data_IF_539484374247
#
_entry.id   IF_539484374247
#
_cell.length_a   1.000
_cell.length_b   1.000
_cell.length_c   1.000
_cell.angle_alpha   90.00
_cell.angle_beta   90.00
_cell.angle_gamma   90.00
#
_symmetry.space_group_name_H-M   'P 1'
#
loop_
_entity.id
_entity.type
_entity.pdbx_description
1 polymer ?
#
# COMPACT_ATOMS: atom_id res chain seq x y z
N UNK A 1 6.76 -5.56 16.98
CA UNK A 1 7.25 -4.73 16.05
C UNK A 1 6.46 -3.87 15.54
N UNK A 2 5.67 -2.71 15.31
CA UNK A 2 4.96 -2.28 14.13
C UNK A 2 4.76 -2.42 12.92
N UNK A 3 4.00 -2.56 12.37
CA UNK A 3 4.06 -2.76 10.97
C UNK A 3 2.87 -2.34 10.02
N UNK A 4 2.77 -1.45 9.20
CA UNK A 4 2.10 -1.10 8.15
C UNK A 4 1.95 -1.97 7.06
N UNK A 5 0.89 -2.56 6.41
CA UNK A 5 0.51 -2.85 5.29
C UNK A 5 -0.82 -2.39 4.38
N UNK A 6 -0.42 -2.15 3.35
CA UNK A 6 -0.96 -1.88 1.98
C UNK A 6 -1.27 -3.41 1.38
N UNK A 7 -2.66 -3.83 1.31
CA UNK A 7 -3.29 -4.86 0.55
C UNK A 7 -4.12 -4.40 -0.21
N UNK A 8 -4.64 -4.75 -1.69
CA UNK A 8 -5.75 -4.57 -2.34
C UNK A 8 -6.64 -6.24 -2.63
N UNK A 9 -7.91 -6.16 -2.31
CA UNK A 9 -8.38 -7.02 -2.82
C UNK A 9 -9.03 -7.19 -4.17
N UNK A 10 -7.91 -7.31 -5.25
CA UNK A 10 -8.09 -7.98 -6.48
C UNK A 10 -9.09 -9.44 -6.36
N UNK A 11 -10.51 -9.28 -7.05
CA UNK A 11 -11.50 -10.34 -6.46
C UNK A 11 -11.34 -12.21 -7.07
N UNK A 12 -9.97 -12.49 -7.00
CA UNK A 12 -10.26 -14.03 -6.22
C UNK A 12 -9.31 -14.24 -4.86
N UNK A 13 -9.36 -15.39 -4.28
CA UNK A 13 -9.45 -15.96 -3.13
C UNK A 13 -7.57 -15.70 -2.74
N UNK A 14 -6.90 -16.03 -4.00
CA UNK A 14 -5.27 -16.09 -3.84
C UNK A 14 -4.99 -14.34 -4.01
N UNK A 15 -5.60 -13.56 -4.67
CA UNK A 15 -5.46 -11.71 -5.21
C UNK A 15 -5.27 -10.99 -4.61
N UNK A 16 -5.03 -11.52 -3.35
CA UNK A 16 -4.75 -10.30 -2.16
C UNK A 16 -3.07 -9.95 -2.33
N UNK A 17 -3.02 -8.58 -3.12
CA UNK A 17 -1.66 -8.42 -3.14
C UNK A 17 -1.07 -7.64 -2.38
N UNK A 18 0.09 -7.84 -1.49
CA UNK A 18 1.05 -6.97 -0.80
C UNK A 18 1.69 -5.66 -1.63
N UNK A 19 1.22 -4.51 -1.69
CA UNK A 19 1.96 -3.25 -2.29
C UNK A 19 2.40 -2.92 -1.57
N UNK A 20 2.49 -3.28 0.05
CA UNK A 20 3.37 -2.24 0.84
C UNK A 20 3.62 -3.01 1.99
N UNK A 21 4.56 -3.68 2.80
CA UNK A 21 4.77 -4.67 3.84
C UNK A 21 5.86 -4.06 4.56
N UNK A 22 5.96 -2.22 5.50
CA UNK A 22 7.00 -1.80 6.03
C UNK A 22 7.04 -2.14 7.52
N UNK A 23 8.30 -2.42 8.78
CA UNK A 23 8.14 -2.32 9.84
C UNK A 23 8.22 -0.83 10.07
N UNK A 24 7.52 -0.21 10.95
CA UNK A 24 7.21 0.97 11.50
C UNK A 24 8.16 1.15 12.59
N UNK A 25 9.43 1.79 13.24
CA UNK A 25 10.00 2.31 14.28
C UNK A 25 9.91 3.70 14.75
N UNK A 26 10.46 4.33 15.74
CA UNK A 26 10.76 5.73 16.47
C UNK A 26 11.48 6.50 15.20
N UNK A 27 12.43 5.64 14.24
CA UNK A 27 13.37 6.01 13.14
C UNK A 27 12.13 6.98 12.12
N UNK A 28 10.94 6.64 11.77
CA UNK A 28 9.84 7.00 11.51
C UNK A 28 9.53 8.17 11.82
N UNK A 29 9.52 8.94 12.96
CA UNK A 29 8.85 10.12 13.71
C UNK A 29 10.00 10.84 14.30
N UNK A 30 11.03 10.50 14.10
CA UNK A 30 11.80 10.98 14.60
C UNK A 30 11.69 13.01 14.51
N UNK A 31 11.93 13.15 13.10
CA UNK A 31 12.08 14.57 12.38
C UNK A 31 10.93 14.63 11.38
N UNK A 32 10.40 15.44 10.66
CA UNK A 32 9.33 15.86 9.95
C UNK A 32 9.79 15.18 8.90
N UNK A 33 11.14 15.24 7.93
CA UNK A 33 11.43 14.32 7.03
C UNK A 33 11.31 13.16 6.88
N UNK A 34 11.92 12.32 7.93
CA UNK A 34 11.80 11.12 7.98
C UNK A 34 9.98 10.40 8.02
N UNK A 35 9.51 11.51 8.32
CA UNK A 35 7.97 11.20 9.25
C UNK A 35 7.35 11.51 7.21
N UNK A 36 7.80 12.23 6.50
CA UNK A 36 7.51 12.37 5.01
C UNK A 36 7.65 11.41 4.21
N UNK A 37 9.14 11.14 4.47
CA UNK A 37 9.25 9.86 3.70
C UNK A 37 8.56 8.60 4.01
N UNK A 38 7.79 8.56 5.20
CA UNK A 38 7.12 7.53 5.35
C UNK A 38 5.66 7.60 4.54
N UNK A 39 5.31 8.68 5.11
CA UNK A 39 4.15 9.22 4.16
C UNK A 39 4.01 8.94 3.46
N UNK A 40 5.15 9.28 2.15
CA UNK A 40 5.19 9.70 1.23
C UNK A 40 5.33 7.81 -0.20
N UNK A 41 5.92 7.20 0.54
CA UNK A 41 5.72 5.77 0.65
C UNK A 41 4.61 4.56 0.90
N UNK A 42 3.91 5.20 1.77
CA UNK A 42 2.09 5.27 2.21
C UNK A 42 1.79 5.41 0.80
N UNK A 43 1.39 6.81 0.55
CA UNK A 43 0.83 7.60 -0.66
C UNK A 43 0.99 6.71 -1.54
N UNK A 44 2.28 6.33 -1.75
CA UNK A 44 2.03 5.65 -3.49
C UNK A 44 1.75 4.12 -3.52
N UNK A 45 1.69 3.29 -2.05
CA UNK A 45 1.27 1.98 -2.26
C UNK A 45 -0.25 2.40 -2.02
N UNK A 46 -1.12 3.43 -1.84
CA UNK A 46 -2.28 3.58 -1.55
C UNK A 46 -2.65 3.62 -3.44
N UNK A 47 -2.48 4.56 -3.60
CA UNK A 47 -2.26 4.74 -5.33
C UNK A 47 -2.27 3.59 -5.91
N UNK A 48 -1.32 2.81 -6.01
CA UNK A 48 -1.11 1.80 -6.42
C UNK A 48 -2.09 0.55 -6.19
N UNK A 49 -3.00 0.70 -5.08
CA UNK A 49 -3.66 -0.15 -4.70
C UNK A 49 -5.22 -0.47 -5.67
N UNK A 50 -5.34 1.18 -5.63
CA UNK A 50 -6.42 1.71 -6.29
C UNK A 50 -6.68 1.60 -7.85
N UNK A 51 -5.50 1.74 -8.40
CA UNK A 51 -4.93 1.36 -9.77
C UNK A 51 -4.87 0.30 -10.11
N UNK A 52 -4.48 -0.89 -9.29
CA UNK A 52 -4.98 -2.54 -9.30
C UNK A 52 -6.34 -2.39 -9.46
N UNK A 53 -6.96 -2.25 -8.13
CA UNK A 53 -8.64 -2.34 -8.27
C UNK A 53 -9.51 -2.25 -9.35
N UNK A 54 -9.14 -0.60 -10.12
CA UNK A 54 -9.81 -0.18 -11.51
C UNK A 54 -8.97 -1.06 -12.27
N UNK A 55 -7.76 -1.68 -12.36
CA UNK A 55 -7.50 -2.58 -13.64
C UNK A 55 -8.10 -3.71 -13.25
N UNK A 56 -8.24 -4.18 -12.19
CA UNK A 56 -9.25 -5.36 -12.31
C UNK A 56 -10.64 -5.46 -12.60
N UNK A 57 -11.03 -4.29 -12.23
CA UNK A 57 -12.22 -4.00 -12.57
C UNK A 57 -12.74 -4.00 -13.92
N UNK A 58 -12.24 -3.17 -15.05
CA UNK A 58 -12.04 -2.94 -16.51
C UNK A 58 -11.60 -4.52 -17.25
N UNK A 59 -10.89 -5.31 -16.41
CA UNK A 59 -10.48 -6.74 -16.71
C UNK A 59 -12.00 -7.57 -16.52
N UNK A 60 -12.66 -7.39 -15.58
CA UNK A 60 -13.89 -8.22 -15.78
C UNK A 60 -15.44 -7.75 -16.69
N UNK A 61 -14.92 -6.64 -17.51
CA UNK A 61 -16.25 -5.95 -17.96
C UNK A 61 -16.02 -5.97 -19.54
N UNK A 62 -14.65 -6.92 -19.79
CA UNK A 62 -14.67 -7.33 -21.03
C UNK A 62 -14.26 -8.91 -21.74
#
# INVERSE_FOLDING_TARGET
>A
MPRVTVTTETGNERGRSILLSECVGPVHMENEHSSLQFLERLAWAISDAEDAERRFELALIR
#
